data_IF_853667502312
#
_entry.id   IF_853667502312
#
_cell.length_a   1.000
_cell.length_b   1.000
_cell.length_c   1.000
_cell.angle_alpha   90.00
_cell.angle_beta   90.00
_cell.angle_gamma   90.00
#
_symmetry.space_group_name_H-M   'P 1'
#
loop_
_entity.id
_entity.type
_entity.pdbx_description
1 polymer ?
#
# COMPACT_ATOMS: atom_id res chain seq x y z
N UNK A 1 5.96 -17.19 -8.49
CA UNK A 1 5.16 -16.97 -7.64
C UNK A 1 6.09 -17.13 -6.48
N UNK A 2 6.25 -16.01 -5.72
CA UNK A 2 7.53 -15.66 -4.61
C UNK A 2 6.58 -15.41 -3.64
N UNK A 3 6.83 -15.77 -2.53
CA UNK A 3 6.41 -15.68 -0.81
C UNK A 3 7.20 -14.46 -0.68
N UNK A 4 6.30 -13.31 -0.62
CA UNK A 4 7.16 -12.04 0.13
C UNK A 4 6.82 -11.95 1.46
N UNK A 5 7.77 -12.67 2.58
CA UNK A 5 7.29 -12.02 3.88
C UNK A 5 8.59 -11.08 4.05
N UNK A 6 9.79 -10.69 3.20
CA UNK A 6 10.44 -9.90 3.24
C UNK A 6 10.64 -8.34 2.43
N UNK A 7 9.22 -8.21 2.42
CA UNK A 7 8.39 -6.60 1.52
C UNK A 7 8.79 -5.56 2.95
N UNK A 8 8.39 -6.37 4.44
CA UNK A 8 8.61 -5.29 5.27
C UNK A 8 9.64 -4.58 5.92
N UNK A 9 10.89 -5.05 5.27
CA UNK A 9 12.20 -4.20 5.26
C UNK A 9 12.84 -3.69 4.07
N UNK A 10 11.89 -3.48 2.95
CA UNK A 10 12.06 -3.04 1.86
C UNK A 10 11.50 -1.68 1.97
N UNK A 11 12.41 -0.42 1.59
CA UNK A 11 11.72 0.76 1.92
C UNK A 11 10.56 0.79 0.71
N UNK A 12 9.31 2.33 0.97
CA UNK A 12 8.79 2.27 0.24
C UNK A 12 9.35 2.82 -0.93
N UNK A 13 8.95 2.88 -2.18
CA UNK A 13 9.01 3.43 -3.45
C UNK A 13 9.26 4.85 -4.09
N UNK A 14 8.80 5.53 -2.93
CA UNK A 14 8.94 6.98 -2.36
C UNK A 14 8.19 7.38 -1.11
N UNK A 15 9.02 8.88 -0.38
CA UNK A 15 9.24 9.22 0.94
C UNK A 15 7.24 8.98 1.71
N UNK A 16 7.52 8.38 2.24
CA UNK A 16 5.96 7.92 2.73
C UNK A 16 5.73 8.54 4.38
N UNK A 17 5.17 9.34 4.86
CA UNK A 17 5.32 9.92 6.54
C UNK A 17 4.66 8.76 7.36
N UNK A 18 5.32 8.10 8.47
CA UNK A 18 5.16 7.15 9.14
C UNK A 18 3.62 6.65 9.22
N UNK A 19 2.65 7.46 9.45
CA UNK A 19 0.99 7.22 9.19
C UNK A 19 0.69 6.11 7.59
N UNK A 20 1.14 7.05 6.48
CA UNK A 20 0.97 6.44 5.47
C UNK A 20 1.81 5.09 5.28
N UNK A 21 2.58 4.74 5.76
CA UNK A 21 3.66 3.67 5.54
C UNK A 21 2.80 2.59 6.53
N UNK A 22 1.97 2.80 7.24
CA UNK A 22 1.38 1.47 8.36
C UNK A 22 0.32 1.37 7.31
N UNK A 23 -0.66 2.63 6.55
CA UNK A 23 -1.87 2.16 6.01
C UNK A 23 -1.03 1.05 4.81
N UNK A 24 -0.58 1.57 4.14
CA UNK A 24 0.08 1.09 2.55
C UNK A 24 0.34 -0.73 3.36
N UNK A 25 1.33 -0.94 4.41
CA UNK A 25 1.88 -2.27 4.87
C UNK A 25 0.48 -3.01 5.64
N UNK A 26 -0.72 -2.37 5.95
CA UNK A 26 -1.56 -2.86 6.61
C UNK A 26 -2.92 -3.94 4.78
N UNK A 27 -2.43 -2.89 4.08
CA UNK A 27 -3.31 -2.69 2.82
C UNK A 27 -2.84 -4.16 2.05
N UNK A 28 -0.97 -3.59 1.91
CA UNK A 28 -0.35 -4.94 1.35
C UNK A 28 -0.39 -6.25 2.04
N UNK A 29 -0.35 -6.29 3.45
CA UNK A 29 -0.66 -7.49 4.41
C UNK A 29 -2.03 -8.27 4.01
N UNK A 30 -3.25 -7.32 3.76
CA UNK A 30 -4.67 -8.08 3.18
C UNK A 30 -4.92 -8.39 2.01
N UNK A 31 -3.72 -8.05 1.15
CA UNK A 31 -3.68 -8.25 -0.56
C UNK A 31 -2.90 -9.65 -0.03
N UNK A 32 -2.13 -9.90 0.27
CA UNK A 32 -1.27 -10.91 0.31
C UNK A 32 -1.93 -12.24 1.12
N UNK A 33 -3.25 -12.36 1.61
CA UNK A 33 -4.37 -12.98 2.56
C UNK A 33 -5.28 -13.12 0.99
N UNK A 34 -4.88 -12.58 -0.08
CA UNK A 34 -5.80 -12.41 -1.06
C UNK A 34 -7.31 -12.15 -0.66
N UNK A 35 -7.20 -10.92 0.41
CA UNK A 35 -8.38 -9.80 -0.01
C UNK A 35 -8.42 -8.79 -1.00
N UNK A 36 -9.05 -8.50 -1.54
CA UNK A 36 -9.34 -7.07 -2.52
C UNK A 36 -9.76 -6.45 -1.35
N UNK A 37 -8.66 -5.44 -1.40
CA UNK A 37 -8.81 -4.16 -0.84
C UNK A 37 -8.47 -3.03 -1.66
N UNK A 38 -9.20 -1.72 -1.67
CA UNK A 38 -9.03 -0.62 -2.45
C UNK A 38 -8.79 0.33 -1.38
N UNK A 39 -7.87 1.41 -1.90
CA UNK A 39 -7.75 2.79 -1.22
C UNK A 39 -8.70 3.71 -1.57
N UNK A 40 -9.32 4.35 -0.60
CA UNK A 40 -10.07 5.28 -0.30
C UNK A 40 -9.19 6.67 0.06
N UNK A 41 -9.01 7.40 -0.52
CA UNK A 41 -8.54 8.86 0.12
C UNK A 41 -8.27 10.17 -0.35
N UNK A 42 -8.43 10.99 -0.11
CA UNK A 42 -8.40 12.50 -0.19
C UNK A 42 -7.01 13.08 -0.38
N UNK A 43 -5.87 12.21 0.41
CA UNK A 43 -4.30 12.70 0.54
C UNK A 43 -3.84 11.99 -1.12
N UNK A 44 -3.61 13.24 -1.97
CA UNK A 44 -2.71 13.13 -2.98
C UNK A 44 -1.28 12.56 -2.99
N UNK A 45 -1.04 12.61 -1.82
CA UNK A 45 0.84 11.51 -1.43
C UNK A 45 0.35 10.49 -1.41
N UNK A 46 -0.60 9.85 0.03
CA UNK A 46 -0.71 8.42 0.09
C UNK A 46 -1.65 7.83 -1.39
N UNK A 47 -2.20 8.68 -2.10
CA UNK A 47 -2.96 7.74 -3.20
C UNK A 47 -2.02 7.78 -3.88
N UNK A 48 -0.67 8.71 -4.27
CA UNK A 48 0.74 8.41 -5.44
C UNK A 48 1.34 7.80 -4.81
N UNK A 49 1.60 7.16 -3.46
CA UNK A 49 2.24 6.30 -2.83
C UNK A 49 1.84 4.72 -3.11
N UNK A 50 0.53 4.10 -2.97
CA UNK A 50 -0.49 3.34 -3.47
C UNK A 50 -0.69 3.14 -4.99
N UNK A 51 -0.31 3.99 -5.37
CA UNK A 51 -0.41 3.78 -7.20
C UNK A 51 1.05 3.26 -7.44
N UNK A 52 2.23 3.78 -7.07
CA UNK A 52 3.07 3.52 -7.28
C UNK A 52 3.60 1.49 -6.05
N UNK A 53 3.07 1.60 -5.28
CA UNK A 53 2.44 -0.18 -4.94
C UNK A 53 1.91 -1.10 -5.57
N UNK A 54 0.80 -0.45 -7.02
CA UNK A 54 0.13 -0.94 -7.73
C UNK A 54 -1.39 -1.49 -6.77
N UNK A 55 -1.57 -1.01 -6.00
CA UNK A 55 -3.34 -0.74 -4.86
C UNK A 55 -3.85 -0.02 -5.85
N UNK A 56 -5.27 -0.87 -5.84
CA UNK A 56 -5.94 -0.28 -6.65
C UNK A 56 -6.69 0.87 -5.77
N UNK A 57 -7.38 1.98 -6.52
CA UNK A 57 -8.05 3.14 -6.20
C UNK A 57 -9.82 3.00 -6.23
N UNK A 58 -10.54 3.31 -5.42
CA UNK A 58 -11.56 3.65 -5.03
C UNK A 58 -12.12 4.70 -5.57
N UNK A 59 -13.07 4.71 -6.31
CA UNK A 59 -13.73 6.50 -5.91
C UNK A 59 -14.72 7.24 -5.13
N UNK A 60 -14.54 8.54 -5.02
CA UNK A 60 -15.00 9.28 -4.02
C UNK A 60 -16.57 9.15 -4.06
#
# INVERSE_FOLDING_TARGET
MILRYSRALEPFPAPVRTLDALHLASIEFLRSRRQTVELLSYDERLIAAARALRIPLSKA
#
